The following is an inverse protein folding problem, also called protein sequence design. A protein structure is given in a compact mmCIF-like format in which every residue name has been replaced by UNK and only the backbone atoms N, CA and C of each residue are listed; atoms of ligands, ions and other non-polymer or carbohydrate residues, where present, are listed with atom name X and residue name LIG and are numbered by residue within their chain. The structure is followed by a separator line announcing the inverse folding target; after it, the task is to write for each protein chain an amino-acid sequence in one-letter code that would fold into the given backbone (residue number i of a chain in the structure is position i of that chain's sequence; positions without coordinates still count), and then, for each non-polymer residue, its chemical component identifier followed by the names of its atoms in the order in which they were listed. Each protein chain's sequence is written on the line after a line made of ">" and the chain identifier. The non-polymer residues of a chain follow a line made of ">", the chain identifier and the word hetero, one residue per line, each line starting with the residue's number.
data_IF_482365836765
#
_entry.id   IF_482365836765
#
_cell.length_a   1.000
_cell.length_b   1.000
_cell.length_c   1.000
_cell.angle_alpha   90.00
_cell.angle_beta   90.00
_cell.angle_gamma   90.00
#
_symmetry.space_group_name_H-M   'P 1'
#
loop_
_entity.id
_entity.type
_entity.pdbx_description
1 polymer ?
#
# COMPACT_ATOMS: atom_id res chain seq x y z
N UNK A 1 -14.99 -11.81 -20.38
CA UNK A 1 -15.37 -12.09 -19.65
C UNK A 1 -15.76 -10.67 -18.46
N UNK A 2 -16.87 -10.06 -18.52
CA UNK A 2 -17.01 -9.06 -17.49
C UNK A 2 -16.40 -9.59 -15.97
N UNK A 3 -15.12 -8.68 -15.54
CA UNK A 3 -14.47 -9.02 -14.58
C UNK A 3 -15.68 -9.12 -13.44
N UNK A 4 -15.85 -9.92 -12.80
CA UNK A 4 -16.44 -10.29 -11.48
C UNK A 4 -16.23 -9.26 -10.41
N UNK A 5 -16.70 -7.94 -10.36
CA UNK A 5 -16.18 -6.92 -9.69
C UNK A 5 -16.83 -7.05 -8.43
N UNK A 6 -15.83 -7.81 -7.49
CA UNK A 6 -16.20 -7.41 -5.88
C UNK A 6 -16.07 -5.95 -5.71
N UNK A 7 -17.12 -5.59 -5.54
CA UNK A 7 -17.66 -4.45 -5.32
C UNK A 7 -17.42 -3.74 -3.86
N UNK A 8 -16.23 -3.56 -3.19
CA UNK A 8 -15.89 -2.39 -1.89
C UNK A 8 -16.23 -1.09 -2.12
N UNK A 9 -17.74 -0.78 -2.04
CA UNK A 9 -17.98 0.43 -1.60
C UNK A 9 -17.51 0.43 -0.61
N UNK A 10 -16.82 1.49 -0.23
CA UNK A 10 -16.47 2.11 1.30
C UNK A 10 -17.73 2.52 1.64
N UNK A 11 -18.06 2.56 2.30
CA UNK A 11 -19.20 3.20 2.69
C UNK A 11 -18.30 4.01 4.38
N UNK A 12 -18.09 5.03 3.93
CA UNK A 12 -17.36 5.56 5.40
C UNK A 12 -18.45 5.95 6.31
N UNK A 13 -18.59 5.72 7.29
CA UNK A 13 -19.07 6.45 8.36
C UNK A 13 -18.14 7.37 8.61
N UNK A 14 -19.01 8.29 8.63
CA UNK A 14 -18.96 9.54 9.13
C UNK A 14 -18.57 9.47 10.86
N UNK A 15 -17.33 9.98 11.47
CA UNK A 15 -16.98 10.41 12.57
C UNK A 15 -16.73 8.88 13.55
N UNK A 16 -15.36 8.97 13.75
CA UNK A 16 -14.61 8.57 15.17
C UNK A 16 -13.08 8.75 15.02
N UNK A 17 -12.57 9.52 15.76
CA UNK A 17 -11.54 9.98 16.54
C UNK A 17 -10.08 8.88 15.73
N UNK A 18 -9.00 9.58 15.41
CA UNK A 18 -7.46 8.87 15.09
C UNK A 18 -7.55 7.93 15.02
N UNK A 19 -6.93 7.14 13.96
CA UNK A 19 -6.05 6.18 13.96
C UNK A 19 -4.61 6.65 13.00
N UNK A 20 -4.08 7.73 13.86
CA UNK A 20 -2.46 7.99 12.98
C UNK A 20 -1.32 7.01 13.25
N UNK A 21 -1.36 5.51 12.24
CA UNK A 21 -0.75 4.50 11.79
C UNK A 21 -0.20 5.01 10.78
N UNK A 22 1.55 5.11 10.59
CA UNK A 22 1.59 5.73 9.28
C UNK A 22 2.23 4.87 8.21
N UNK A 23 2.36 5.58 6.96
CA UNK A 23 2.73 5.05 5.57
C UNK A 23 3.88 5.03 5.84
N UNK A 24 4.57 4.34 6.41
CA UNK A 24 6.08 2.80 6.53
C UNK A 24 6.30 3.10 4.78
N UNK A 25 6.41 4.61 4.28
CA UNK A 25 7.53 4.65 3.10
C UNK A 25 8.93 3.79 2.74
N UNK A 26 9.56 3.04 1.77
CA UNK A 26 10.37 3.14 1.33
C UNK A 26 11.56 3.96 1.47
N UNK A 27 13.03 2.68 2.07
CA UNK A 27 14.34 3.44 2.32
C UNK A 27 14.49 4.10 3.20
N UNK A 28 15.35 3.91 4.14
CA UNK A 28 16.92 4.73 5.23
C UNK A 28 16.89 3.55 5.81
N UNK A 29 18.52 3.49 5.82
CA UNK A 29 19.58 2.62 7.09
C UNK A 29 19.33 3.21 7.97
N UNK A 30 19.72 2.63 9.20
CA UNK A 30 20.18 3.26 10.69
C UNK A 30 21.84 3.31 10.95
N UNK A 31 22.40 4.06 11.31
CA UNK A 31 23.42 3.86 12.02
C UNK A 31 23.78 4.67 13.06
N UNK A 32 24.00 3.83 14.54
CA UNK A 32 25.00 4.40 15.37
C UNK A 32 24.95 5.48 16.36
N UNK A 33 24.91 5.31 17.66
CA UNK A 33 25.47 6.46 18.41
C UNK A 33 25.08 6.18 19.78
N UNK A 34 26.05 6.12 20.80
CA UNK A 34 26.40 5.98 22.22
C UNK A 34 26.21 6.88 23.23
N UNK A 35 25.81 6.75 24.77
CA UNK A 35 26.05 7.28 25.85
C UNK A 35 24.75 7.23 27.16
N UNK A 36 25.07 7.17 28.09
CA UNK A 36 26.06 6.76 29.24
C UNK A 36 25.92 6.84 30.44
N UNK A 37 26.74 6.21 31.35
CA UNK A 37 26.61 5.20 32.36
C UNK A 37 26.81 6.65 34.05
N UNK A 38 25.62 6.28 34.56
CA UNK A 38 26.26 6.62 35.99
C UNK A 38 25.79 5.68 37.58
N UNK A 39 26.72 5.04 38.09
CA UNK A 39 26.71 4.21 39.57
C UNK A 39 25.97 4.99 40.23
N UNK A 40 25.34 4.22 41.71
CA UNK A 40 26.06 3.93 42.58
C UNK A 40 25.19 3.42 43.94
N UNK A 41 25.49 1.85 44.18
CA UNK A 41 25.69 1.35 46.03
C UNK A 41 24.05 1.22 46.44
N UNK A 42 24.54 -0.27 46.66
CA UNK A 42 23.63 -1.36 47.49
C UNK A 42 23.88 -0.88 49.12
N UNK A 43 24.06 -1.65 50.12
CA UNK A 43 23.51 -3.43 49.82
C UNK A 43 22.26 -3.70 51.34
N UNK A 44 21.78 -5.09 51.04
CA UNK A 44 21.19 -5.83 52.45
C UNK A 44 20.40 -5.36 53.42
N UNK A 45 18.88 -6.04 53.69
CA UNK A 45 18.56 -7.11 54.20
C UNK A 45 17.20 -7.24 54.30
N UNK A 46 17.00 -8.56 53.84
CA UNK A 46 15.65 -8.92 54.27
C UNK A 46 15.72 -9.69 55.77
N UNK A 47 14.73 -9.83 56.59
CA UNK A 47 13.58 -10.83 56.01
C UNK A 47 11.82 -10.63 57.09
N UNK A 48 11.36 -11.28 55.61
CA UNK A 48 10.16 -11.77 56.31
C UNK A 48 8.85 -11.12 57.25
N UNK A 49 7.59 -11.72 55.69
CA UNK A 49 6.01 -11.69 56.66
C UNK A 49 5.61 -10.48 56.81
N UNK A 50 4.78 -10.02 56.19
CA UNK A 50 3.25 -9.81 55.80
C UNK A 50 2.43 -9.10 54.75
N UNK A 51 2.02 -8.89 53.90
CA UNK A 51 1.24 -8.44 53.06
C UNK A 51 0.08 -8.97 53.05
N UNK A 52 -1.29 -7.97 53.52
CA UNK A 52 -2.45 -8.39 52.93
C UNK A 52 -3.07 -8.72 52.11
N UNK A 53 -4.44 -9.23 51.67
CA UNK A 53 -4.84 -9.18 50.87
C UNK A 53 -5.13 -7.88 49.80
N UNK A 54 -5.10 -8.35 48.77
CA UNK A 54 -5.30 -7.16 47.59
C UNK A 54 -6.36 -7.59 46.97
N UNK A 55 -7.53 -7.17 46.70
CA UNK A 55 -8.93 -7.00 46.47
C UNK A 55 -9.08 -7.85 44.75
N UNK A 56 -8.53 -8.88 44.45
CA UNK A 56 -8.58 -8.67 42.97
C UNK A 56 -9.74 -8.78 41.81
N UNK A 57 -11.08 -7.98 42.77
CA UNK A 57 -11.71 -7.77 42.25
C UNK A 57 -12.44 -6.23 42.03
N UNK A 58 -11.21 -5.74 42.35
CA UNK A 58 -11.61 -3.90 41.89
C UNK A 58 -10.90 -3.15 40.88
N UNK A 59 -9.77 -3.98 40.34
CA UNK A 59 -9.09 -3.86 38.96
C UNK A 59 -9.35 -4.48 37.88
N UNK A 60 -10.25 -5.43 38.19
CA UNK A 60 -11.20 -5.92 37.07
C UNK A 60 -11.95 -4.67 36.39
N UNK A 61 -12.61 -3.83 36.95
CA UNK A 61 -13.22 -3.04 36.74
C UNK A 61 -12.66 -1.78 36.25
N UNK A 62 -11.57 -1.50 36.00
CA UNK A 62 -11.18 0.20 35.29
C UNK A 62 -10.70 -0.73 33.89
N UNK A 63 -10.47 -1.87 33.32
CA UNK A 63 -10.30 -2.17 31.92
C UNK A 63 -11.22 -1.36 31.43
N UNK A 64 -10.92 0.01 30.27
CA UNK A 64 -11.49 0.18 29.24
C UNK A 64 -11.75 -0.74 28.34
N UNK A 65 -13.33 -1.08 28.15
CA UNK A 65 -13.79 -2.08 27.21
C UNK A 65 -14.01 -1.10 26.05
N UNK A 66 -12.66 -1.06 25.61
CA UNK A 66 -12.60 -0.78 24.01
C UNK A 66 -13.56 -1.60 23.24
N UNK A 67 -14.70 -0.88 22.82
CA UNK A 67 -15.30 -2.09 22.15
C UNK A 67 -14.91 -1.47 20.87
N UNK A 68 -14.09 -2.08 20.09
CA UNK A 68 -13.99 -2.35 19.15
C UNK A 68 -15.11 -2.95 17.64
N UNK A 69 -15.01 -2.21 16.69
CA UNK A 69 -16.59 -3.20 15.87
C UNK A 69 -16.17 -3.95 15.43
N UNK A 70 -16.82 -5.00 15.50
CA UNK A 70 -16.87 -6.39 14.64
C UNK A 70 -16.06 -6.15 13.55
N UNK A 71 -15.34 -7.49 13.42
CA UNK A 71 -15.23 -7.65 11.64
C UNK A 71 -16.39 -7.58 10.90
N UNK A 72 -16.49 -6.92 9.44
CA UNK A 72 -17.54 -6.72 8.57
C UNK A 72 -17.56 -8.03 7.42
N UNK A 73 -16.10 -9.29 7.89
CA UNK A 73 -16.45 -9.89 7.15
C UNK A 73 -16.96 -11.46 7.57
N UNK A 74 -17.02 -11.36 9.13
CA UNK A 74 -17.27 -12.69 9.84
C UNK A 74 -16.26 -14.10 8.74
N UNK A 75 -17.35 -15.05 8.26
CA UNK A 75 -16.38 -15.96 7.85
C UNK A 75 -16.41 -16.09 6.38
N UNK A 76 -17.00 -15.15 5.88
CA UNK A 76 -17.29 -15.12 4.60
C UNK A 76 -16.02 -15.68 3.32
N UNK A 77 -14.53 -15.34 3.65
CA UNK A 77 -13.28 -16.00 3.16
C UNK A 77 -13.09 -17.42 3.39
N UNK A 78 -13.77 -17.68 4.30
CA UNK A 78 -13.96 -19.60 4.72
C UNK A 78 -14.87 -19.72 3.82
N UNK A 79 -15.85 -19.62 3.69
CA UNK A 79 -17.29 -20.29 3.02
C UNK A 79 -16.87 -19.97 1.23
N UNK A 80 -16.17 -18.79 0.80
CA UNK A 80 -16.06 -18.40 -0.10
C UNK A 80 -15.22 -19.42 -1.38
N UNK A 81 -15.96 -19.45 -2.50
CA UNK A 81 -14.96 -20.42 -3.67
C UNK A 81 -15.03 -19.82 -4.74
N UNK A 82 -14.27 -19.37 -5.23
CA UNK A 82 -14.66 -18.55 -6.57
C UNK A 82 -14.55 -19.36 -7.54
N UNK A 83 -15.86 -19.49 -8.15
CA UNK A 83 -16.64 -20.44 -9.21
C UNK A 83 -15.50 -20.90 -10.50
N UNK A 84 -14.45 -19.58 -10.94
CA UNK A 84 -13.35 -19.82 -11.86
C UNK A 84 -12.33 -20.61 -11.25
N UNK A 85 -12.28 -20.92 -9.93
CA UNK A 85 -10.86 -21.51 -9.44
C UNK A 85 -11.29 -23.01 -10.07
N UNK A 86 -9.26 -23.34 -9.51
CA UNK A 86 -9.59 -24.48 -10.41
C UNK A 86 -10.13 -25.37 -11.72
N UNK A 87 -11.13 -24.70 -12.40
CA UNK A 87 -12.20 -24.67 -13.30
C UNK A 87 -10.77 -24.56 -14.93
N UNK A 88 -11.51 -25.56 -15.71
CA UNK A 88 -11.28 -25.14 -16.91
C UNK A 88 -11.51 -23.53 -17.60
N UNK A 89 -12.02 -22.74 -17.01
CA UNK A 89 -11.94 -21.20 -17.18
C UNK A 89 -10.48 -20.74 -16.92
N UNK A 90 -10.48 -21.38 -15.40
CA UNK A 90 -8.99 -20.29 -14.93
C UNK A 90 -8.05 -20.83 -16.44
N UNK A 91 -7.95 -21.91 -16.13
CA UNK A 91 -6.97 -22.71 -17.57
C UNK A 91 -6.91 -22.01 -18.91
N UNK A 92 -8.04 -21.68 -19.16
CA UNK A 92 -8.26 -20.98 -20.61
C UNK A 92 -7.58 -19.66 -20.87
N UNK A 93 -7.78 -18.79 -19.24
CA UNK A 93 -7.41 -17.40 -18.94
C UNK A 93 -6.27 -17.33 -18.51
N UNK A 94 -5.59 -18.44 -18.16
CA UNK A 94 -3.64 -18.46 -18.08
C UNK A 94 -3.16 -18.62 -19.42
N UNK A 95 -3.88 -19.49 -20.41
CA UNK A 95 -2.97 -19.77 -21.62
C UNK A 95 -3.47 -18.60 -22.38
N UNK A 96 -4.10 -18.25 -22.09
CA UNK A 96 -4.64 -16.08 -23.07
C UNK A 96 -3.65 -15.45 -22.43
N UNK A 97 -3.84 -15.09 -21.54
CA UNK A 97 -2.76 -14.41 -20.34
C UNK A 97 -1.66 -14.42 -21.02
N UNK A 98 -0.67 -15.96 -21.21
CA UNK A 98 0.51 -16.21 -21.76
C UNK A 98 0.64 -15.82 -22.79
N UNK A 99 0.12 -16.22 -24.12
CA UNK A 99 -0.46 -15.68 -25.31
C UNK A 99 0.02 -14.25 -25.42
N UNK A 100 -0.85 -13.69 -24.89
CA UNK A 100 -1.01 -12.23 -24.96
C UNK A 100 0.22 -11.40 -24.16
N UNK A 101 0.70 -11.96 -23.21
CA UNK A 101 2.12 -11.88 -22.18
C UNK A 101 3.50 -11.56 -23.47
N UNK A 102 3.61 -12.72 -24.42
CA UNK A 102 4.41 -12.51 -25.59
C UNK A 102 4.04 -11.91 -26.65
N UNK A 103 2.59 -11.50 -26.89
CA UNK A 103 2.55 -10.50 -28.32
C UNK A 103 2.61 -8.90 -27.75
N UNK A 104 2.60 -8.70 -26.15
CA UNK A 104 2.64 -7.31 -25.22
C UNK A 104 4.18 -6.62 -25.29
N UNK A 105 5.11 -8.00 -24.93
CA UNK A 105 6.44 -7.96 -25.12
C UNK A 105 7.07 -7.54 -26.24
N UNK A 106 6.70 -8.64 -27.70
CA UNK A 106 7.00 -7.99 -28.40
C UNK A 106 6.41 -6.11 -29.09
N UNK A 107 5.70 -5.72 -28.32
CA UNK A 107 4.83 -4.42 -28.71
C UNK A 107 5.67 -3.66 -27.89
N UNK A 108 6.55 -3.62 -26.46
CA UNK A 108 7.15 -3.33 -26.11
C UNK A 108 8.63 -2.89 -26.54
N UNK A 109 9.39 -4.65 -27.19
CA UNK A 109 10.35 -3.79 -27.67
C UNK A 109 9.91 -3.37 -29.54
N UNK A 110 9.29 -3.35 -30.03
CA UNK A 110 9.08 -2.20 -31.20
C UNK A 110 8.90 -1.12 -30.86
N UNK A 111 8.68 -0.81 -29.65
CA UNK A 111 8.27 0.86 -29.42
C UNK A 111 9.18 1.44 -29.26
N UNK A 112 10.49 1.01 -28.66
CA UNK A 112 11.83 1.71 -29.02
C UNK A 112 12.09 2.52 -30.17
N UNK A 113 11.35 2.35 -31.41
CA UNK A 113 11.52 2.80 -32.52
C UNK A 113 10.30 4.45 -32.45
N UNK A 114 9.58 4.20 -31.48
CA UNK A 114 8.46 5.50 -31.28
C UNK A 114 9.21 6.60 -30.58
N UNK A 115 7.76 7.37 -31.17
CA UNK A 115 8.23 9.29 -30.22
C UNK A 115 8.19 8.92 -28.72
N UNK A 116 9.34 10.11 -28.19
CA UNK A 116 9.70 9.73 -26.97
C UNK A 116 7.98 9.71 -25.68
N UNK A 117 6.90 10.85 -26.30
CA UNK A 117 5.12 10.77 -25.87
C UNK A 117 4.70 9.27 -26.05
N UNK A 118 4.90 8.71 -26.86
CA UNK A 118 4.23 7.24 -27.04
C UNK A 118 5.22 6.36 -26.17
N UNK A 119 6.48 6.20 -26.25
CA UNK A 119 7.10 5.30 -25.28
C UNK A 119 6.97 5.95 -23.97
N UNK A 120 6.93 6.39 -23.26
CA UNK A 120 6.29 7.41 -22.32
C UNK A 120 4.80 6.83 -21.40
N UNK A 121 3.96 7.08 -22.17
CA UNK A 121 2.60 6.50 -22.82
C UNK A 121 2.20 5.26 -22.41
N UNK A 122 3.46 4.38 -23.29
CA UNK A 122 3.10 2.67 -22.87
C UNK A 122 3.52 2.42 -21.95
N UNK A 123 4.72 2.96 -21.19
CA UNK A 123 5.31 2.45 -19.61
C UNK A 123 4.12 2.71 -18.69
N UNK A 124 3.66 3.60 -18.77
CA UNK A 124 2.50 4.50 -17.74
C UNK A 124 1.81 3.82 -17.50
N UNK A 125 1.13 3.51 -18.84
CA UNK A 125 -0.20 2.06 -19.05
C UNK A 125 0.26 0.99 -18.63
N UNK A 126 1.04 0.46 -18.53
CA UNK A 126 1.24 -0.96 -18.44
C UNK A 126 1.78 -1.01 -16.60
N UNK A 127 2.53 0.45 -16.11
CA UNK A 127 2.07 0.21 -14.67
C UNK A 127 0.99 0.55 -13.72
N UNK A 128 0.23 1.74 -14.58
CA UNK A 128 -0.89 2.00 -13.98
C UNK A 128 -2.14 0.73 -14.25
N UNK A 129 -1.88 0.05 -15.13
CA UNK A 129 -3.09 -1.67 -15.48
C UNK A 129 -2.22 -2.52 -14.28
N UNK A 130 -1.17 -2.02 -13.59
CA UNK A 130 0.13 -3.37 -12.88
C UNK A 130 0.28 -4.55 -13.57
N UNK A 131 0.25 -4.25 -14.58
CA UNK A 131 1.29 -5.49 -15.79
C UNK A 131 2.66 -5.72 -16.16
N UNK A 132 3.30 -4.31 -15.87
CA UNK A 132 4.53 -4.06 -15.45
C UNK A 132 5.84 -4.85 -15.03
N UNK A 133 5.09 -5.45 -14.01
CA UNK A 133 6.17 -6.82 -13.52
C UNK A 133 6.14 -7.99 -13.89
N UNK A 134 5.69 -8.02 -15.38
CA UNK A 134 5.61 -9.46 -16.48
C UNK A 134 6.63 -8.84 -17.39
N UNK A 135 6.69 -7.85 -17.65
CA UNK A 135 7.92 -7.27 -18.50
C UNK A 135 8.99 -6.38 -17.96
N UNK A 136 9.57 -6.82 -16.87
CA UNK A 136 10.55 -6.18 -16.42
C UNK A 136 11.86 -5.97 -17.13
N UNK A 137 12.41 -6.59 -17.79
CA UNK A 137 13.64 -6.82 -18.60
C UNK A 137 13.39 -5.71 -20.01
N UNK A 138 12.13 -5.75 -20.35
CA UNK A 138 11.53 -4.83 -21.83
C UNK A 138 11.23 -3.43 -21.43
N UNK A 139 10.31 -3.56 -19.93
CA UNK A 139 10.28 -2.09 -19.88
C UNK A 139 11.96 -1.78 -19.20
N UNK A 140 12.85 -2.30 -18.73
CA UNK A 140 14.04 -1.55 -18.69
C UNK A 140 14.85 -1.44 -19.66
N UNK A 141 14.65 -1.87 -20.50
CA UNK A 141 15.36 -1.37 -21.87
C UNK A 141 15.35 -0.43 -22.70
N UNK A 142 13.63 0.22 -22.59
CA UNK A 142 12.93 0.96 -22.45
C UNK A 142 12.75 2.53 -21.88
N UNK A 143 13.16 2.31 -20.73
CA UNK A 143 13.55 3.28 -19.47
C UNK A 143 15.38 3.68 -19.88
N UNK A 144 16.17 2.93 -20.31
CA UNK A 144 17.47 3.35 -20.50
C UNK A 144 17.55 4.45 -21.61
N UNK A 145 16.48 4.08 -22.98
CA UNK A 145 16.97 4.99 -23.97
C UNK A 145 16.06 6.11 -23.28
N UNK A 146 14.84 6.27 -22.67
CA UNK A 146 14.12 7.37 -22.00
C UNK A 146 15.38 8.29 -21.27
N UNK A 147 15.86 7.60 -20.40
CA UNK A 147 16.86 8.25 -19.69
C UNK A 147 18.12 9.31 -20.16
N UNK A 148 18.25 8.48 -21.27
CA UNK A 148 19.37 9.61 -22.40
C UNK A 148 18.47 10.56 -23.45
N UNK A 149 17.01 10.23 -23.30
CA UNK A 149 16.09 11.54 -24.51
C UNK A 149 16.25 12.68 -23.91
N UNK A 150 16.69 14.21 -25.42
CA UNK A 150 15.99 15.29 -24.97
C UNK A 150 15.12 15.72 -24.72
N UNK A 151 14.69 16.42 -23.51
CA UNK A 151 13.67 17.00 -23.04
C UNK A 151 13.04 18.35 -23.25
N UNK A 152 13.79 19.08 -24.15
CA UNK A 152 14.56 20.41 -24.39
C UNK A 152 13.35 20.96 -24.89
N UNK A 153 12.74 20.66 -26.46
CA UNK A 153 11.87 20.86 -27.18
C UNK A 153 10.38 20.46 -26.83
N UNK A 154 10.03 19.31 -25.85
CA UNK A 154 8.92 18.32 -25.29
C UNK A 154 7.60 19.43 -24.41
N UNK A 155 6.47 19.38 -24.58
CA UNK A 155 5.83 20.17 -24.29
C UNK A 155 5.84 19.71 -22.32
N UNK A 156 4.76 20.09 -21.48
CA UNK A 156 4.82 20.35 -19.77
C UNK A 156 4.61 18.38 -19.85
N UNK A 157 3.58 17.77 -20.03
CA UNK A 157 2.41 16.55 -20.06
C UNK A 157 4.41 15.94 -19.85
N UNK A 158 4.74 15.96 -21.42
CA UNK A 158 5.71 14.56 -21.94
C UNK A 158 7.18 15.31 -20.68
N UNK A 159 7.35 16.34 -20.62
CA UNK A 159 9.05 16.28 -19.33
C UNK A 159 8.22 15.58 -17.81
N UNK A 160 6.94 16.59 -17.65
CA UNK A 160 6.34 15.48 -16.60
C UNK A 160 6.35 14.21 -16.29
N UNK A 161 5.91 13.20 -17.05
CA UNK A 161 5.53 12.22 -17.11
C UNK A 161 7.21 11.64 -17.45
N UNK A 162 8.27 12.11 -18.55
CA UNK A 162 9.30 11.51 -18.31
C UNK A 162 10.14 11.90 -17.17
N UNK A 163 10.40 13.07 -15.87
CA UNK A 163 10.77 12.88 -14.82
C UNK A 163 10.16 12.06 -13.73
N UNK A 164 8.63 11.67 -14.09
CA UNK A 164 7.84 11.24 -13.20
C UNK A 164 8.25 9.65 -13.22
N UNK A 165 8.53 8.93 -14.17
CA UNK A 165 8.85 7.43 -14.93
C UNK A 165 10.01 7.34 -14.35
N UNK A 166 11.36 8.65 -14.51
CA UNK A 166 12.94 8.13 -14.62
C UNK A 166 13.28 8.05 -12.72
N UNK A 167 12.43 9.36 -12.14
CA UNK A 167 12.23 8.78 -10.33
C UNK A 167 11.74 7.92 -10.24
N UNK A 168 11.04 7.05 -11.02
CA UNK A 168 10.01 5.85 -10.11
C UNK A 168 11.17 4.75 -10.64
N UNK A 169 11.94 4.93 -11.54
CA UNK A 169 12.64 3.52 -11.80
C UNK A 169 13.85 4.42 -10.92
N UNK A 170 14.21 4.60 -10.22
CA UNK A 170 15.33 5.32 -10.08
C UNK A 170 16.53 5.76 -10.30
N UNK A 171 16.41 6.48 -11.70
CA UNK A 171 17.46 7.44 -12.39
C UNK A 171 16.99 8.62 -11.89
N UNK A 172 18.36 9.47 -11.90
CA UNK A 172 18.75 10.95 -11.07
C UNK A 172 17.92 12.12 -12.52
N UNK A 173 17.20 12.50 -12.09
CA UNK A 173 17.27 13.99 -13.09
C UNK A 173 17.40 15.19 -11.89
N UNK A 174 17.22 15.89 -12.65
CA UNK A 174 16.94 16.96 -11.98
C UNK A 174 15.81 18.01 -12.29
N UNK A 175 15.39 18.46 -11.11
CA UNK A 175 14.53 19.22 -10.94
C UNK A 175 14.24 20.78 -12.41
N UNK A 176 15.25 21.15 -12.45
CA UNK A 176 15.91 22.41 -13.27
C UNK A 176 14.94 22.35 -14.74
N UNK A 177 14.53 20.95 -15.06
CA UNK A 177 14.04 20.94 -16.40
C UNK A 177 12.77 21.62 -16.96
N UNK A 178 11.98 21.60 -15.14
CA UNK A 178 10.52 22.14 -14.98
C UNK A 178 11.27 23.63 -15.30
N UNK A 179 12.59 24.39 -15.25
CA UNK A 179 12.46 26.15 -15.58
C UNK A 179 11.84 26.90 -16.55
N UNK A 180 12.32 25.74 -17.67
CA UNK A 180 11.58 26.41 -18.87
C UNK A 180 10.14 26.73 -18.74
N UNK A 181 9.34 25.89 -17.81
CA UNK A 181 7.84 26.31 -17.94
C UNK A 181 7.40 27.51 -17.18
N UNK A 182 8.26 28.31 -16.69
CA UNK A 182 7.90 29.57 -15.85
C UNK A 182 7.94 30.69 -16.54
N UNK A 183 7.24 31.75 -16.30
CA UNK A 183 6.95 33.12 -16.74
C UNK A 183 8.49 34.08 -16.14
N UNK A 184 8.51 35.57 -16.69
CA UNK A 184 9.39 36.01 -16.27
C UNK A 184 9.32 36.44 -15.02
N UNK A 185 8.30 36.35 -14.25
CA UNK A 185 8.11 36.36 -12.99
C UNK A 185 8.42 35.33 -12.03
N UNK A 186 9.39 34.40 -12.86
CA UNK A 186 9.85 32.99 -12.32
C UNK A 186 8.68 32.05 -11.69
N UNK A 187 7.45 32.22 -12.52
CA UNK A 187 6.00 31.91 -11.42
C UNK A 187 5.69 30.70 -12.90
N UNK A 188 5.28 29.25 -12.48
CA UNK A 188 4.99 28.59 -13.15
C UNK A 188 3.73 28.47 -14.20
N UNK A 189 3.68 28.38 -15.52
CA UNK A 189 2.92 28.94 -16.22
C UNK A 189 1.82 27.50 -17.18
N UNK A 190 1.22 27.32 -17.01
CA UNK A 190 0.07 26.16 -17.44
C UNK A 190 -1.21 26.18 -17.39
N UNK A 191 -2.14 26.21 -18.17
CA UNK A 191 -3.44 26.34 -18.34
C UNK A 191 -4.74 25.18 -18.35
N UNK A 192 -3.58 24.01 -19.15
CA UNK A 192 -3.94 22.56 -19.38
C UNK A 192 -4.25 21.98 -17.91
N UNK A 193 -5.13 21.23 -18.26
CA UNK A 193 -5.49 20.58 -16.56
C UNK A 193 -4.90 18.94 -16.81
N UNK A 194 -4.67 18.76 -18.00
CA UNK A 194 -3.58 17.56 -17.96
C UNK A 194 -2.11 17.91 -17.93
N UNK A 195 -1.97 18.64 -18.22
CA UNK A 195 -0.46 19.26 -17.71
C UNK A 195 -0.19 19.60 -16.81
N UNK A 196 -1.15 20.31 -16.05
CA UNK A 196 -1.33 20.69 -14.63
C UNK A 196 -1.36 19.53 -13.81
N UNK A 197 -2.00 18.53 -14.27
CA UNK A 197 -1.97 17.26 -12.95
C UNK A 197 -0.73 16.54 -13.30
N UNK A 198 -0.16 16.44 -15.04
CA UNK A 198 0.96 15.67 -14.71
C UNK A 198 2.55 16.15 -14.28
N UNK A 199 2.44 17.58 -13.88
CA UNK A 199 3.10 18.20 -13.41
C UNK A 199 2.85 18.07 -11.95
N UNK A 200 1.88 18.20 -11.11
CA UNK A 200 1.45 18.39 -9.77
C UNK A 200 2.27 16.46 -9.35
N UNK A 201 1.70 15.68 -10.05
CA UNK A 201 1.71 14.38 -9.99
C UNK A 201 3.20 13.93 -9.96
N UNK A 202 4.23 14.20 -11.02
CA UNK A 202 5.56 14.95 -11.17
C UNK A 202 6.72 15.20 -10.05
N UNK A 203 5.93 16.27 -9.43
CA UNK A 203 6.19 17.10 -8.11
C UNK A 203 6.42 16.50 -6.92
N UNK A 204 5.39 16.11 -7.06
CA UNK A 204 4.74 14.86 -5.90
C UNK A 204 5.60 13.73 -5.49
N UNK A 205 6.97 13.37 -6.25
CA UNK A 205 7.99 12.46 -6.32
C UNK A 205 9.37 13.31 -5.93
N UNK A 206 9.25 14.66 -5.51
CA UNK A 206 10.27 15.19 -4.73
C UNK A 206 11.29 14.62 -3.57
N UNK A 207 12.43 15.19 -3.14
CA UNK A 207 13.48 14.92 -2.46
C UNK A 207 13.94 16.01 -1.80
N UNK A 208 13.90 16.25 -0.46
CA UNK A 208 14.55 17.38 0.59
C UNK A 208 14.93 18.15 -0.59
N UNK A 209 14.32 19.79 -0.37
CA UNK A 209 15.59 20.56 -1.03
C UNK A 209 15.62 21.25 -2.29
N UNK A 210 14.44 20.58 -2.69
CA UNK A 210 14.03 20.52 -3.97
C UNK A 210 13.08 21.71 -4.40
N UNK A 211 13.18 23.18 -3.69
CA UNK A 211 11.85 23.89 -3.78
C UNK A 211 11.53 24.59 -4.90
N UNK A 212 12.10 24.18 -6.29
CA UNK A 212 11.43 24.34 -7.64
C UNK A 212 9.96 23.32 -7.64
N UNK A 213 10.12 22.10 -6.69
CA UNK A 213 9.05 21.13 -7.35
C UNK A 213 7.63 21.34 -5.90
N UNK A 214 8.62 22.01 -4.39
CA UNK A 214 7.66 22.32 -3.71
C UNK A 214 6.90 23.75 -4.50
N UNK A 215 7.24 24.37 -5.23
CA UNK A 215 6.95 25.65 -6.25
C UNK A 215 5.84 24.83 -7.19
N UNK A 216 5.71 24.42 -7.88
CA UNK A 216 5.08 23.11 -8.69
C UNK A 216 4.38 22.45 -7.79
N UNK A 217 4.22 22.22 -6.89
CA UNK A 217 3.41 21.38 -5.86
C UNK A 217 1.60 22.81 -5.67
N UNK A 218 2.60 23.90 -5.49
CA UNK A 218 1.55 25.03 -4.38
C UNK A 218 1.06 25.55 -5.54
N UNK A 219 1.68 25.50 -6.91
CA UNK A 219 0.47 26.27 -7.55
C UNK A 219 -0.52 25.41 -8.45
N UNK A 220 0.40 24.52 -8.81
CA UNK A 220 -0.52 23.21 -9.69
C UNK A 220 -1.74 22.95 -8.76
N UNK A 221 -1.70 22.64 -7.30
CA UNK A 221 -2.74 22.29 -6.80
C UNK A 221 -3.89 23.34 -6.55
N UNK A 222 -3.43 24.40 -6.67
CA UNK A 222 -4.20 26.01 -6.80
C UNK A 222 -4.84 25.85 -8.07
N UNK A 223 -4.30 25.89 -9.09
CA UNK A 223 -4.89 26.15 -10.65
C UNK A 223 -5.62 24.65 -10.57
N UNK A 224 -5.54 23.54 -10.55
CA UNK A 224 -6.43 22.52 -10.43
C UNK A 224 -7.46 22.81 -9.76
N UNK A 225 -7.83 23.17 -8.56
CA UNK A 225 -8.68 23.43 -7.72
C UNK A 225 -9.78 24.79 -8.31
N UNK A 226 -9.09 25.56 -8.62
CA UNK A 226 -9.89 27.03 -9.37
C UNK A 226 -10.24 25.67 -10.89
N UNK A 227 -9.92 25.09 -11.39
CA UNK A 227 -10.58 24.59 -12.67
C UNK A 227 -11.19 23.51 -12.29
N UNK A 228 -11.47 22.62 -11.17
CA UNK A 228 -12.52 22.06 -10.87
C UNK A 228 -14.13 21.79 -10.64
N UNK A 229 -14.74 23.46 -10.65
CA UNK A 229 -15.94 24.09 -11.27
C UNK A 229 -16.30 23.85 -12.57
N UNK A 230 -15.41 24.25 -13.77
CA UNK A 230 -14.98 23.67 -14.87
C UNK A 230 -14.99 22.65 -15.86
N UNK A 231 -14.19 21.97 -14.83
CA UNK A 231 -13.86 20.78 -15.53
C UNK A 231 -15.12 19.14 -15.02
N UNK A 232 -15.94 20.11 -15.48
CA UNK A 232 -17.51 19.26 -15.78
C UNK A 232 -17.63 17.93 -15.88
N UNK A 233 -16.66 16.83 -16.59
CA UNK A 233 -16.92 15.75 -17.11
C UNK A 233 -15.75 14.54 -17.17
N UNK A 234 -15.88 13.54 -17.19
CA UNK A 234 -15.04 12.84 -17.28
C UNK A 234 -14.25 11.95 -16.77
N UNK A 235 -13.29 11.49 -16.93
CA UNK A 235 -12.23 10.59 -16.45
C UNK A 235 -11.04 11.23 -15.63
N UNK A 236 -10.95 12.62 -16.42
CA UNK A 236 -9.87 13.81 -15.79
C UNK A 236 -10.62 14.72 -14.73
N UNK A 237 -11.44 14.65 -14.65
CA UNK A 237 -12.45 15.16 -13.40
C UNK A 237 -12.25 14.31 -11.95
N UNK A 238 -12.28 13.42 -12.22
CA UNK A 238 -12.10 12.22 -11.16
C UNK A 238 -10.83 11.78 -10.90
N UNK A 239 -9.76 11.98 -12.32
CA UNK A 239 -8.51 11.85 -12.00
C UNK A 239 -7.71 13.00 -10.91
N UNK A 240 -8.33 14.55 -11.06
CA UNK A 240 -7.47 15.60 -10.90
C UNK A 240 -8.32 15.27 -9.21
N UNK A 241 -9.40 15.49 -8.52
CA UNK A 241 -10.14 14.97 -7.34
C UNK A 241 -9.26 14.36 -6.58
N UNK A 242 -9.22 12.89 -7.28
CA UNK A 242 -8.44 11.33 -6.16
C UNK A 242 -7.09 12.24 -6.41
N UNK A 243 -6.51 13.14 -6.85
CA UNK A 243 -4.64 13.51 -6.84
C UNK A 243 -4.63 14.56 -6.09
N UNK A 244 -6.10 15.62 -6.01
CA UNK A 244 -6.15 16.19 -4.56
C UNK A 244 -6.13 15.90 -3.18
N UNK A 245 -6.81 14.36 -3.65
CA UNK A 245 -6.87 13.77 -2.14
C UNK A 245 -5.75 13.14 -1.45
N UNK A 246 -4.92 12.19 -2.65
CA UNK A 246 -3.72 11.49 -2.51
C UNK A 246 -3.17 11.36 -3.74
N UNK A 247 -2.26 12.29 -3.78
CA UNK A 247 -0.84 12.50 -5.14
C UNK A 247 -0.68 11.11 -5.65
N UNK A 248 -1.30 11.01 -6.70
CA UNK A 248 -0.91 9.67 -7.68
C UNK A 248 0.92 9.22 -7.33
N UNK A 249 1.75 9.00 -6.86
CA UNK A 249 3.11 8.59 -6.52
C UNK A 249 2.73 7.85 -4.89
N UNK A 250 1.57 8.32 -4.30
CA UNK A 250 1.06 8.21 -2.64
C UNK A 250 -0.16 7.35 -3.15
N UNK A 251 -0.79 6.69 -4.15
CA UNK A 251 -1.53 6.04 -3.83
C UNK A 251 -1.47 4.26 -3.59
N UNK A 252 -1.78 3.09 -3.65
CA UNK A 252 -1.45 2.20 -3.89
C UNK A 252 -2.02 1.38 -5.31
N UNK A 253 -1.08 1.02 -5.97
CA UNK A 253 -1.06 0.67 -7.68
C UNK A 253 -2.54 -0.32 -7.58
N UNK A 254 -2.92 -1.13 -6.97
CA UNK A 254 -3.60 -2.52 -7.29
C UNK A 254 -4.87 -1.55 -7.04
N UNK A 255 -4.98 -0.93 -6.43
CA UNK A 255 -6.43 -0.37 -5.73
C UNK A 255 -7.07 0.38 -6.99
N UNK A 256 -5.99 1.55 -7.38
CA UNK A 256 -5.97 2.48 -8.39
C UNK A 256 -6.11 1.59 -9.76
N UNK A 257 -5.38 0.37 -9.76
CA UNK A 257 -5.72 -0.08 -11.51
C UNK A 257 -6.77 -0.66 -12.27
N UNK A 258 -7.68 -0.39 -10.50
CA UNK A 258 -9.17 -1.26 -11.06
C UNK A 258 -9.83 0.02 -11.62
N UNK A 259 -9.88 1.64 -11.20
CA UNK A 259 -9.87 2.90 -11.66
C UNK A 259 -10.00 2.79 -12.95
N UNK A 260 -8.33 2.86 -12.86
CA UNK A 260 -7.52 3.39 -14.43
C UNK A 260 -8.00 2.49 -15.88
N UNK A 261 -8.34 0.88 -14.90
CA UNK A 261 -8.80 0.07 -16.03
C UNK A 261 -10.30 0.43 -16.60
N UNK A 262 -10.90 1.21 -16.05
CA UNK A 262 -12.12 1.27 -16.19
C UNK A 262 -12.26 2.64 -17.20
N UNK A 263 -11.41 3.47 -17.21
CA UNK A 263 -11.40 4.94 -18.02
C UNK A 263 -10.35 4.67 -19.01
N UNK A 264 -8.76 3.97 -18.80
CA UNK A 264 -8.52 3.68 -20.02
C UNK A 264 -9.23 2.51 -21.33
N UNK A 265 -10.09 1.62 -21.16
CA UNK A 265 -11.01 1.10 -21.78
C UNK A 265 -11.75 2.13 -22.62
N UNK A 266 -12.02 3.14 -22.11
CA UNK A 266 -12.93 4.44 -22.86
C UNK A 266 -11.92 5.27 -24.02
N UNK A 267 -10.84 5.28 -23.68
CA UNK A 267 -9.74 5.91 -24.08
C UNK A 267 -9.72 5.95 -25.80
N UNK A 268 -9.54 6.65 -26.37
CA UNK A 268 -8.98 6.89 -27.81
C UNK A 268 -7.59 6.27 -28.55
N UNK A 269 -6.64 6.31 -27.51
CA UNK A 269 -5.15 5.13 -27.53
C UNK A 269 -5.43 3.70 -27.17
N UNK A 270 -6.84 3.47 -26.49
CA UNK A 270 -6.91 2.08 -25.68
C UNK A 270 -5.82 0.95 -27.12
N UNK A 271 -4.58 0.31 -25.93
CA UNK A 271 -4.58 -1.24 -26.81
C UNK A 271 -5.50 -1.79 -26.53
N UNK A 272 -6.01 -2.99 -27.09
CA UNK A 272 -6.37 -4.10 -26.89
C UNK A 272 -6.07 -5.19 -26.30
N UNK A 273 -4.95 -5.44 -27.03
CA UNK A 273 -3.89 -6.18 -26.12
C UNK A 273 -3.96 -6.77 -25.00
N UNK A 274 -3.22 -5.00 -24.78
CA UNK A 274 -3.02 -4.62 -23.23
C UNK A 274 -4.13 -4.63 -22.37
N UNK A 275 -5.11 -4.07 -22.59
CA UNK A 275 -6.46 -3.86 -22.12
C UNK A 275 -6.94 -5.61 -21.46
N UNK A 276 -6.92 -6.58 -22.61
CA UNK A 276 -7.22 -7.73 -22.13
C UNK A 276 -6.20 -8.91 -21.40
N UNK A 277 -4.64 -8.16 -21.61
CA UNK A 277 -4.11 -9.00 -20.50
C UNK A 277 -4.03 -8.27 -19.09
N UNK A 278 -4.37 -7.02 -19.59
CA UNK A 278 -4.75 -6.44 -17.76
C UNK A 278 -5.98 -7.11 -17.14
N UNK A 279 -7.07 -7.53 -17.71
CA UNK A 279 -8.66 -7.60 -17.05
C UNK A 279 -8.16 -9.43 -16.79
N UNK A 280 -7.42 -9.89 -17.69
CA UNK A 280 -6.97 -11.66 -17.38
C UNK A 280 -5.87 -12.01 -16.11
N UNK A 281 -5.11 -10.76 -15.97
CA UNK A 281 -3.99 -10.97 -14.86
C UNK A 281 -4.89 -10.20 -14.05
N UNK A 282 -5.66 -9.61 -13.78
CA UNK A 282 -6.48 -9.10 -12.33
C UNK A 282 -6.96 -10.28 -12.35
N UNK A 283 -8.04 -10.98 -13.02
CA UNK A 283 -8.86 -11.82 -12.37
C UNK A 283 -8.16 -13.57 -11.96
N UNK A 284 -6.86 -13.80 -12.32
CA UNK A 284 -6.25 -14.47 -12.17
C UNK A 284 -5.38 -14.36 -10.72
N UNK A 285 -5.09 -12.79 -10.81
CA UNK A 285 -4.75 -12.86 -9.38
C UNK A 285 -5.40 -12.91 -8.14
N UNK A 286 -6.90 -12.16 -8.76
CA UNK A 286 -7.59 -12.48 -7.36
C UNK A 286 -8.23 -13.44 -7.00
N UNK A 287 -7.84 -15.02 -8.11
CA UNK A 287 -8.16 -16.37 -7.33
C UNK A 287 -6.87 -16.99 -6.81
N UNK A 288 -6.07 -16.16 -7.36
CA UNK A 288 -4.54 -16.29 -5.80
C UNK A 288 -5.03 -15.44 -4.66
N UNK A 289 -5.07 -14.46 -5.08
CA UNK A 289 -5.58 -13.59 -3.47
C UNK A 289 -6.68 -14.54 -2.59
N UNK A 290 -7.52 -14.26 -3.17
CA UNK A 290 -8.89 -15.43 -2.59
C UNK A 290 -8.47 -16.83 -1.90
N UNK A 291 -7.34 -17.30 -2.34
CA UNK A 291 -7.32 -18.86 -1.92
C UNK A 291 -6.23 -18.30 -0.55
N UNK A 292 -5.74 -17.10 -0.60
CA UNK A 292 -4.51 -16.45 0.19
C UNK A 292 -4.89 -16.09 1.84
N UNK A 293 -6.31 -15.65 1.00
CA UNK A 293 -7.37 -15.37 2.06
C UNK A 293 -8.04 -16.38 3.14
N UNK A 294 -8.47 -17.39 2.13
CA UNK A 294 -9.06 -18.53 2.98
C UNK A 294 -7.74 -19.14 3.76
N UNK A 295 -6.96 -19.16 3.49
CA UNK A 295 -5.31 -19.43 4.16
C UNK A 295 -5.49 -19.51 5.70
N UNK A 296 -5.39 -17.82 5.53
CA UNK A 296 -5.40 -16.54 6.65
C UNK A 296 -6.53 -16.33 7.37
N UNK A 297 -7.70 -16.63 6.84
CA UNK A 297 -8.78 -16.56 7.64
C UNK A 297 -8.85 -17.55 8.47
N UNK A 298 -8.93 -18.99 8.20
CA UNK A 298 -8.74 -20.45 8.59
C UNK A 298 -7.89 -20.31 10.14
N UNK A 299 -6.41 -19.77 9.57
CA UNK A 299 -5.47 -19.70 10.47
C UNK A 299 -5.76 -19.00 11.76
N UNK A 300 -6.48 -17.66 11.33
CA UNK A 300 -6.82 -16.65 12.38
C UNK A 300 -8.07 -16.99 13.22
N UNK A 301 -8.79 -17.96 12.71
CA UNK A 301 -10.09 -19.13 12.76
C UNK A 301 -9.44 -19.71 14.59
N UNK A 302 -8.56 -19.96 14.01
CA UNK A 302 -7.53 -21.76 14.84
C UNK A 302 -7.09 -20.95 15.84
N UNK A 303 -6.62 -19.88 15.92
CA UNK A 303 -6.60 -18.98 17.26
C UNK A 303 -7.21 -19.19 17.92
N UNK A 304 -8.65 -19.13 17.82
CA UNK A 304 -9.97 -18.96 18.54
C UNK A 304 -9.78 -17.36 19.10
N UNK A 305 -9.32 -16.70 18.66
CA UNK A 305 -9.26 -15.20 19.25
C UNK A 305 -10.32 -14.53 19.56
N UNK A 306 -11.20 -14.47 19.27
CA UNK A 306 -12.84 -14.09 20.01
C UNK A 306 -13.28 -14.47 21.64
N UNK A 307 -13.04 -15.35 22.08
CA UNK A 307 -12.73 -16.38 23.37
C UNK A 307 -11.34 -15.71 24.18
N UNK A 308 -10.24 -15.95 23.06
CA UNK A 308 -9.61 -15.77 23.88
C UNK A 308 -8.71 -14.45 24.36
N UNK A 309 -8.90 -13.46 23.19
CA UNK A 309 -8.61 -12.28 23.15
C UNK A 309 -9.51 -10.84 23.22
N UNK A 310 -10.65 -11.05 23.32
CA UNK A 310 -12.02 -10.57 23.35
C UNK A 310 -11.95 -8.53 23.19
N UNK A 311 -10.52 -8.49 23.56
CA UNK A 311 -10.65 -7.07 23.61
C UNK A 311 -9.48 -6.64 22.48
N UNK A 312 -9.26 -7.79 21.55
CA UNK A 312 -8.21 -7.19 20.39
C UNK A 312 -9.37 -7.12 18.97
N UNK A 313 -8.72 -5.87 18.35
CA UNK A 313 -9.39 -6.08 17.01
C UNK A 313 -9.69 -7.12 15.94
N UNK A 314 -10.73 -7.60 15.42
CA UNK A 314 -10.88 -8.69 14.52
C UNK A 314 -10.41 -7.82 13.09
N UNK A 315 -9.46 -7.92 12.66
CA UNK A 315 -8.84 -7.21 11.38
C UNK A 315 -8.05 -8.31 10.56
N UNK A 316 -8.32 -9.18 10.49
CA UNK A 316 -7.29 -9.87 9.49
C UNK A 316 -7.13 -9.66 7.88
N UNK A 317 -8.48 -9.52 7.47
CA UNK A 317 -8.78 -9.05 6.05
C UNK A 317 -8.12 -7.90 6.18
N UNK A 318 -8.14 -7.47 6.67
CA UNK A 318 -7.70 -5.71 6.63
C UNK A 318 -6.27 -5.90 6.48
N UNK A 319 -5.55 -6.49 7.40
CA UNK A 319 -4.10 -6.85 7.26
C UNK A 319 -3.72 -7.34 6.21
N UNK A 320 -4.77 -8.10 5.45
CA UNK A 320 -4.05 -8.94 4.37
C UNK A 320 -4.36 -7.86 2.86
N UNK A 321 -5.37 -6.88 3.37
CA UNK A 321 -5.64 -5.78 1.96
C UNK A 321 -4.62 -5.08 1.47
N UNK A 322 -3.65 -4.72 3.20
CA UNK A 322 -2.39 -4.12 3.42
C UNK A 322 -1.64 -4.45 3.29
N UNK A 323 -0.87 -5.82 3.02
CA UNK A 323 0.17 -6.51 2.44
C UNK A 323 0.11 -6.37 1.09
N UNK A 324 -1.88 -7.06 0.23
CA UNK A 324 -1.17 -7.57 -0.97
C UNK A 324 -1.14 -6.11 -1.37
N UNK A 325 -2.01 -4.22 -1.24
CA UNK A 325 -0.73 -3.30 -1.11
C UNK A 325 0.66 -3.28 -1.71
N UNK A 326 1.40 -3.87 -0.60
CA UNK A 326 2.80 -4.00 -0.46
C UNK A 326 3.13 -4.32 -2.10
N UNK A 327 3.15 -5.63 -2.01
CA UNK A 327 3.15 -6.62 -2.96
C UNK A 327 2.21 -7.29 -3.66
N UNK A 328 1.63 -7.32 -4.84
CA UNK A 328 0.28 -8.19 -5.26
C UNK A 328 1.01 -9.61 -6.28
N UNK A 329 1.88 -9.85 -6.49
CA UNK A 329 2.41 -10.73 -8.05
C UNK A 329 2.82 -11.74 -7.52
N UNK A 330 2.20 -12.83 -8.18
CA UNK A 330 1.82 -14.10 -7.76
C UNK A 330 3.06 -14.67 -6.86
N UNK A 331 4.09 -14.35 -7.57
CA UNK A 331 5.41 -15.17 -6.57
C UNK A 331 5.81 -14.76 -5.13
N UNK A 332 5.08 -13.23 -4.53
CA UNK A 332 5.49 -12.78 -3.67
C UNK A 332 4.22 -13.46 -2.59
N UNK A 333 3.52 -14.80 -3.14
CA UNK A 333 2.21 -15.14 -2.06
C UNK A 333 2.52 -15.77 -0.88
N UNK A 334 3.68 -16.61 -0.59
CA UNK A 334 4.34 -17.50 0.87
C UNK A 334 4.62 -15.79 1.41
N UNK A 335 5.55 -14.78 1.18
CA UNK A 335 5.56 -13.65 1.36
C UNK A 335 4.10 -12.89 2.06
N UNK A 336 3.32 -13.02 1.35
CA UNK A 336 2.07 -12.08 1.30
C UNK A 336 1.53 -12.83 2.54
N UNK A 337 1.44 -14.32 2.54
CA UNK A 337 0.69 -15.07 3.85
C UNK A 337 1.77 -14.61 4.94
N UNK A 338 3.16 -14.77 5.19
CA UNK A 338 3.51 -14.84 6.19
C UNK A 338 3.23 -12.99 6.83
N UNK A 339 3.65 -12.37 5.89
CA UNK A 339 3.59 -10.82 6.12
C UNK A 339 1.95 -10.39 6.95
N UNK A 340 1.03 -11.06 6.42
CA UNK A 340 -0.03 -10.77 7.22
C UNK A 340 -0.29 -11.49 8.34
N UNK A 341 0.42 -12.47 8.97
CA UNK A 341 0.20 -12.91 9.77
C UNK A 341 0.99 -12.62 10.73
N UNK A 342 2.27 -12.02 10.52
CA UNK A 342 2.45 -10.89 11.57
C UNK A 342 2.18 -9.92 11.95
N UNK A 343 1.57 -8.82 10.60
CA UNK A 343 0.99 -8.09 10.67
C UNK A 343 -0.30 -8.00 11.30
N UNK A 344 -0.96 -9.14 11.30
CA UNK A 344 -2.23 -9.04 12.54
C UNK A 344 -1.81 -9.86 14.08
N UNK A 345 -0.37 -10.02 13.87
CA UNK A 345 -0.20 -10.10 15.91
C UNK A 345 0.92 -9.20 15.94
N UNK A 346 0.78 -8.07 15.29
CA UNK A 346 1.40 -6.83 15.48
C UNK A 346 0.40 -6.55 16.09
N UNK A 347 -0.64 -6.03 15.62
CA UNK A 347 -2.25 -5.72 15.69
C UNK A 347 -2.91 -6.32 17.29
N UNK A 348 -2.54 -7.27 17.53
CA UNK A 348 -2.66 -8.08 18.67
C UNK A 348 -1.96 -7.55 19.97
N UNK A 349 -0.81 -7.21 19.79
CA UNK A 349 0.06 -6.66 20.43
C UNK A 349 0.00 -4.64 20.73
N UNK A 350 -0.28 -4.27 19.75
CA UNK A 350 -0.68 -3.28 19.59
C UNK A 350 -1.89 -2.94 21.12
N UNK A 351 -3.27 -3.30 20.33
CA UNK A 351 -4.37 -3.46 21.16
C UNK A 351 -3.63 -4.06 23.05
N UNK A 352 -2.64 -5.21 23.07
CA UNK A 352 -2.22 -5.15 24.45
C UNK A 352 -1.97 -3.95 25.51
N UNK A 353 -1.06 -2.96 24.49
CA UNK A 353 -0.22 -2.07 24.84
C UNK A 353 -1.33 -0.76 25.02
N UNK A 354 -1.84 -0.98 24.47
CA UNK A 354 -2.99 0.78 23.76
C UNK A 354 -4.35 0.35 25.28
N UNK A 355 -5.17 -0.70 25.33
CA UNK A 355 -6.51 -0.54 25.68
C UNK A 355 -6.48 -1.65 26.78
N UNK A 356 -5.36 -2.36 26.95
CA UNK A 356 -5.68 -3.59 27.39
C UNK A 356 -4.71 -4.21 28.87
N UNK A 357 -3.11 -3.52 28.77
CA UNK A 357 -2.43 -4.11 29.79
C UNK A 357 -2.04 -2.57 30.53
N UNK A 358 -1.52 -3.16 32.19
CA UNK A 358 -1.49 -1.85 32.37
C UNK A 358 0.33 -1.78 32.68
N UNK A 359 0.62 -0.68 32.86
CA UNK A 359 1.98 -0.08 32.16
C UNK A 359 2.84 -1.02 33.12
N UNK A 360 2.63 -1.68 34.40
CA UNK A 360 3.30 -2.51 34.78
C UNK A 360 3.75 -4.16 34.14
N UNK A 361 2.24 -4.49 33.87
CA UNK A 361 1.79 -5.64 33.07
C UNK A 361 2.80 -5.81 31.39
N UNK A 362 2.87 -4.60 31.25
CA UNK A 362 3.52 -4.13 29.69
C UNK A 362 4.76 -4.44 30.27
N UNK A 363 5.30 -3.62 30.51
CA UNK A 363 7.20 -3.91 31.01
C UNK A 363 7.50 -5.16 31.22
N UNK A 364 6.69 -5.69 31.95
CA UNK A 364 6.80 -7.24 31.90
C UNK A 364 6.95 -8.23 30.97
N UNK A 365 5.72 -8.27 29.96
CA UNK A 365 5.53 -8.02 28.90
C UNK A 365 6.48 -8.44 27.71
N UNK A 366 7.12 -7.01 27.49
CA UNK A 366 8.36 -6.47 27.20
C UNK A 366 9.50 -7.13 27.20
N UNK A 367 9.85 -7.51 28.74
CA UNK A 367 11.01 -8.31 29.37
C UNK A 367 10.85 -10.00 28.63
N UNK A 368 9.33 -10.43 28.93
CA UNK A 368 8.86 -11.75 28.33
C UNK A 368 9.95 -11.59 27.19
N UNK A 369 9.51 -10.75 25.68
CA UNK A 369 9.69 -10.60 24.16
C UNK A 369 11.18 -10.58 24.19
N UNK A 370 11.52 -9.71 25.16
CA UNK A 370 13.14 -9.65 24.94
C UNK A 370 14.18 -10.92 25.54
N UNK A 371 13.73 -11.66 26.14
CA UNK A 371 13.80 -12.55 26.72
C UNK A 371 14.03 -14.07 26.04
N UNK A 372 12.73 -14.10 24.92
CA UNK A 372 11.86 -14.92 24.17
C UNK A 372 11.66 -15.97 25.27
N UNK A 373 11.49 -15.44 26.95
CA UNK A 373 11.41 -16.75 27.10
C UNK A 373 9.74 -15.79 28.50
N UNK A 374 8.87 -16.97 28.22
CA UNK A 374 7.33 -16.64 28.84
C UNK A 374 7.15 -17.70 30.40
N UNK A 375 7.57 -17.03 31.02
CA UNK A 375 7.41 -17.19 32.67
C UNK A 375 5.80 -17.28 33.15
N UNK A 376 5.20 -18.35 33.54
CA UNK A 376 3.67 -18.03 33.94
C UNK A 376 2.85 -16.47 34.45
N UNK A 377 2.72 -15.78 33.04
CA UNK A 377 2.31 -14.30 33.13
C UNK A 377 1.39 -14.74 32.81
N UNK A 378 0.10 -15.13 33.27
CA UNK A 378 -1.37 -15.50 33.56
C UNK A 378 -2.09 -14.72 32.79
N UNK A 379 -2.18 -13.47 32.76
CA UNK A 379 -3.06 -12.18 32.22
C UNK A 379 -2.95 -12.33 30.40
N UNK A 380 -1.36 -12.50 30.11
CA UNK A 380 -1.56 -12.15 28.99
C UNK A 380 -0.89 -13.98 28.61
N UNK A 381 -1.25 -15.15 29.47
CA UNK A 381 -1.08 -15.96 28.80
C UNK A 381 -2.02 -16.70 27.37
N UNK A 382 -3.23 -16.68 27.63
CA UNK A 382 -3.78 -16.91 25.94
C UNK A 382 -2.89 -15.62 24.98
N UNK A 383 -2.62 -14.57 25.09
CA UNK A 383 -1.92 -13.96 23.99
C UNK A 383 -0.59 -14.55 23.55
N UNK A 384 0.15 -14.91 24.46
CA UNK A 384 1.34 -16.10 24.41
C UNK A 384 1.17 -16.78 24.01
N UNK A 385 0.42 -18.11 24.44
CA UNK A 385 -0.57 -19.43 23.79
C UNK A 385 -0.76 -19.22 22.07
N UNK A 386 -1.07 -17.95 21.79
CA UNK A 386 -1.09 -17.29 20.11
C UNK A 386 0.25 -17.35 19.71
N UNK A 387 0.99 -16.66 20.48
CA UNK A 387 2.32 -15.76 19.66
C UNK A 387 3.11 -17.86 19.35
N UNK A 388 2.96 -18.41 20.53
CA UNK A 388 3.46 -19.23 20.58
C UNK A 388 2.63 -20.70 19.34
N UNK A 389 1.93 -20.38 19.41
CA UNK A 389 0.95 -20.77 17.83
C UNK A 389 1.58 -20.33 16.61
N UNK A 390 1.92 -19.16 16.70
CA UNK A 390 2.27 -18.70 15.25
C UNK A 390 3.93 -18.84 15.23
N UNK A 391 4.50 -18.87 15.97
CA UNK A 391 5.91 -19.42 15.99
C UNK A 391 5.93 -21.25 15.40
#
# INVERSE_FOLDING_TARGET
>A
LPATFLSFSSHQPRGSSHCSVASAAYAAEPRLGEGAVVSKKTPSRSPCRTMAKVDDKNDLCRMNQAKFEPSIWGDFFLSYCNPLAYSDNQRSMEERAEYLKKEVAKLIVNSRTDSLPEKLHLIDVLERLCVDHLFEEEINAVMDEISDADVSDCELHTVALWFYLLLKHRHRVSPDVFLKFRDEDGIFEAEDARDLLSLYNAAHLTTHGEGILDEAISFTKRQLRSLMPKVVEGSLAHDINSALEIPLPRRVRIYEAKYFMSTYEKGASVNEMIMELAKLSYNIMQIHHQQELKIITRWWKDLQLETRLSFARDRVVECYFWIAGVYFEPCYSRGRIILTKVLAIVSILDDIYDVYGSPEECEQFTKCIESLSFPSFRRFASALEVFKKIN
#
